data_IF_215094818186
#
_entry.id   IF_215094818186
#
_cell.length_a   1.000
_cell.length_b   1.000
_cell.length_c   1.000
_cell.angle_alpha   90.00
_cell.angle_beta   90.00
_cell.angle_gamma   90.00
#
_symmetry.space_group_name_H-M   'P 1'
#
loop_
_entity.id
_entity.type
_entity.pdbx_description
1 polymer ?
#
# COMPACT_ATOMS: atom_id res chain seq x y z
N UNK A 1 8.62 38.25 5.64
CA UNK A 1 6.71 37.55 5.97
C UNK A 1 7.18 36.04 6.04
N UNK A 2 7.36 35.20 6.66
CA UNK A 2 7.58 34.09 6.80
C UNK A 2 5.79 33.48 6.75
N UNK A 3 5.97 32.94 5.47
CA UNK A 3 4.86 31.91 5.56
C UNK A 3 4.59 30.46 6.30
N UNK A 4 4.01 30.13 6.74
CA UNK A 4 3.90 29.24 7.55
C UNK A 4 3.79 27.83 7.11
N UNK A 5 4.88 27.40 7.30
CA UNK A 5 5.42 25.72 6.54
C UNK A 5 4.55 24.87 6.86
N UNK A 6 3.65 25.10 7.09
CA UNK A 6 2.34 24.14 7.62
C UNK A 6 1.44 24.03 6.55
N UNK A 7 1.89 22.73 6.23
CA UNK A 7 0.79 22.33 5.40
C UNK A 7 -0.33 20.96 5.83
N UNK A 8 -1.79 21.49 6.02
CA UNK A 8 -2.67 20.51 6.84
C UNK A 8 -2.57 19.30 5.78
N UNK A 9 -2.49 19.06 4.69
CA UNK A 9 -2.45 17.70 3.79
C UNK A 9 -1.68 17.24 4.26
N UNK A 10 -0.14 17.63 3.81
CA UNK A 10 0.80 16.95 4.35
C UNK A 10 0.79 16.51 6.14
N UNK A 11 -0.18 17.00 6.75
CA UNK A 11 -0.18 16.71 8.14
C UNK A 11 -0.53 15.50 8.21
N UNK A 12 -1.68 15.16 7.59
CA UNK A 12 -2.71 14.48 6.79
C UNK A 12 -2.55 12.69 6.90
N UNK A 13 -1.95 13.54 5.57
CA UNK A 13 -0.79 12.04 4.79
C UNK A 13 0.02 11.55 5.74
N UNK A 14 0.69 12.35 6.54
CA UNK A 14 1.81 11.69 7.63
C UNK A 14 1.22 10.77 9.03
N UNK A 15 0.25 11.59 8.84
CA UNK A 15 -1.02 10.63 10.30
C UNK A 15 -1.32 8.99 9.18
N UNK A 16 -1.99 9.42 7.89
CA UNK A 16 -2.32 8.14 7.11
C UNK A 16 -1.20 7.04 7.16
N UNK A 17 -0.07 7.93 6.58
CA UNK A 17 1.21 6.80 7.30
C UNK A 17 1.71 6.00 8.02
N UNK A 18 1.67 6.98 9.27
CA UNK A 18 1.46 6.40 10.77
C UNK A 18 0.83 5.20 10.84
N UNK A 19 -0.58 5.71 10.29
CA UNK A 19 -2.01 4.40 10.67
C UNK A 19 -1.50 3.48 10.05
N UNK A 20 -1.14 3.13 8.80
CA UNK A 20 -0.83 2.53 7.79
C UNK A 20 0.38 1.67 8.63
N UNK A 21 1.64 1.73 9.11
CA UNK A 21 2.82 1.29 9.78
C UNK A 21 2.06 0.56 10.83
N UNK A 22 1.69 1.31 11.60
CA UNK A 22 0.92 0.57 12.89
C UNK A 22 -0.08 -0.30 13.01
N UNK A 23 -0.60 -0.30 11.79
CA UNK A 23 -1.82 -1.48 11.51
C UNK A 23 -1.17 -2.49 11.10
N UNK A 24 0.01 -2.30 10.53
CA UNK A 24 0.60 -3.81 9.80
C UNK A 24 1.69 -4.16 10.15
N UNK A 25 2.15 -3.21 11.15
CA UNK A 25 2.75 -3.76 12.46
C UNK A 25 2.18 -5.14 13.43
N UNK A 26 1.06 -4.77 13.60
CA UNK A 26 0.67 -5.78 14.51
C UNK A 26 0.28 -7.48 13.42
N UNK A 27 0.31 -8.74 14.55
CA UNK A 27 0.20 -9.94 13.81
C UNK A 27 -0.20 -10.25 13.11
N UNK A 28 -1.78 -9.79 12.85
CA UNK A 28 -3.00 -10.07 12.16
C UNK A 28 -2.67 -8.97 10.94
N UNK A 29 -1.84 -7.46 11.54
CA UNK A 29 -2.00 -6.77 9.75
C UNK A 29 -0.84 -7.68 8.95
N UNK A 30 0.15 -8.43 9.57
CA UNK A 30 1.03 -9.04 9.07
C UNK A 30 0.36 -10.24 8.37
N UNK A 31 -0.28 -10.74 9.05
CA UNK A 31 -0.99 -11.70 8.37
C UNK A 31 -1.92 -11.51 7.14
N UNK A 32 -2.42 -10.63 7.01
CA UNK A 32 -3.47 -9.77 6.23
C UNK A 32 -2.52 -9.60 4.95
N UNK A 33 -1.46 -8.56 5.51
CA UNK A 33 -0.52 -7.93 4.08
C UNK A 33 0.93 -9.18 3.08
N UNK A 34 0.37 -10.73 4.35
CA UNK A 34 0.85 -11.66 3.43
C UNK A 34 0.07 -12.55 2.54
N UNK A 35 -0.87 -12.33 2.87
CA UNK A 35 -2.46 -12.64 2.12
C UNK A 35 -2.62 -12.00 0.59
N UNK A 36 -2.23 -10.46 0.99
CA UNK A 36 -2.65 -9.82 -0.28
C UNK A 36 -1.25 -10.13 -0.90
N UNK A 37 -0.38 -9.72 -1.10
CA UNK A 37 1.15 -10.46 -1.41
C UNK A 37 0.99 -11.29 -2.12
N UNK A 38 0.10 -12.54 -1.41
CA UNK A 38 0.23 -13.84 -2.44
C UNK A 38 -0.63 -13.88 -3.48
N UNK A 39 -2.22 -13.10 -3.44
CA UNK A 39 -3.15 -13.71 -4.03
C UNK A 39 -2.73 -11.61 -5.07
N UNK A 40 -1.63 -11.04 -4.83
CA UNK A 40 -0.93 -10.33 -6.03
C UNK A 40 -0.21 -10.45 -7.04
N UNK A 41 0.76 -10.35 -5.94
CA UNK A 41 2.32 -10.56 -6.80
C UNK A 41 2.35 -12.16 -7.19
N UNK A 42 2.35 -12.75 -6.13
CA UNK A 42 2.67 -14.39 -6.62
C UNK A 42 1.43 -15.03 -6.86
N UNK A 43 0.73 -14.22 -7.63
CA UNK A 43 -0.39 -15.03 -8.37
C UNK A 43 -0.13 -14.87 -9.86
N UNK A 44 0.37 -16.31 -10.33
CA UNK A 44 0.26 -16.34 -12.03
C UNK A 44 -1.17 -16.46 -12.23
N UNK A 45 -0.98 -15.56 -13.89
CA UNK A 45 -1.74 -16.35 -14.85
C UNK A 45 -1.53 -16.99 -15.74
N UNK A 46 -2.64 -17.85 -16.40
CA UNK A 46 -2.14 -18.85 -17.62
C UNK A 46 -1.76 -18.14 -19.11
N UNK A 47 -1.06 -19.07 -20.18
CA UNK A 47 -0.82 -18.02 -21.23
C UNK A 47 -2.25 -17.94 -22.21
N UNK A 48 -3.29 -18.28 -21.63
CA UNK A 48 -4.75 -18.04 -22.26
C UNK A 48 -5.58 -17.11 -21.44
N UNK A 49 -4.90 -16.41 -20.34
CA UNK A 49 -5.87 -15.14 -19.85
C UNK A 49 -6.24 -14.17 -20.39
N UNK A 50 -7.32 -13.69 -20.55
CA UNK A 50 -7.87 -12.32 -21.40
C UNK A 50 -6.44 -11.19 -20.57
N UNK A 51 -6.40 -10.22 -21.60
CA UNK A 51 -6.19 -9.02 -20.97
C UNK A 51 -6.98 -8.13 -19.70
N UNK A 52 -8.48 -8.27 -19.64
CA UNK A 52 -9.27 -8.00 -19.04
C UNK A 52 -8.40 -8.27 -17.24
N UNK A 53 -8.36 -9.60 -17.76
CA UNK A 53 -7.94 -10.52 -16.45
C UNK A 53 -6.44 -10.03 -16.24
N UNK A 54 -5.36 -9.56 -16.62
CA UNK A 54 -4.20 -8.98 -17.20
C UNK A 54 -4.38 -7.97 -16.58
N UNK A 55 -5.03 -6.82 -16.63
CA UNK A 55 -4.92 -5.30 -16.11
C UNK A 55 -5.49 -5.17 -14.89
N UNK A 56 -6.82 -6.11 -14.37
CA UNK A 56 -7.46 -5.93 -13.03
C UNK A 56 -6.39 -6.69 -12.34
N UNK A 57 -5.88 -7.79 -12.36
CA UNK A 57 -4.45 -8.23 -11.21
C UNK A 57 -3.39 -6.73 -11.56
N UNK A 58 -3.49 -6.50 -12.49
CA UNK A 58 -2.09 -4.91 -12.33
C UNK A 58 -2.52 -4.18 -11.57
N UNK A 59 -3.91 -3.75 -11.88
CA UNK A 59 -4.88 -2.40 -10.89
C UNK A 59 -4.86 -3.00 -9.08
N UNK A 60 -4.99 -4.61 -8.46
CA UNK A 60 -4.67 -4.92 -7.60
C UNK A 60 -2.80 -4.76 -7.28
N UNK A 61 -2.04 -4.99 -7.87
CA UNK A 61 -0.59 -5.17 -7.87
C UNK A 61 -0.11 -3.71 -7.29
N UNK A 62 -0.25 -2.59 -8.12
CA UNK A 62 -0.86 -0.91 -7.64
C UNK A 62 -1.19 -0.75 -6.34
N UNK A 63 -2.52 -1.33 -5.95
CA UNK A 63 -2.91 -0.94 -4.88
C UNK A 63 -1.80 -1.47 -3.86
N UNK A 64 -1.46 -3.02 -3.80
CA UNK A 64 -1.00 -3.20 -2.53
C UNK A 64 0.69 -2.70 -2.46
N UNK A 65 1.24 -2.10 -3.41
CA UNK A 65 2.50 -1.39 -3.39
C UNK A 65 2.28 -0.22 -3.42
N UNK A 66 1.32 0.49 -3.40
CA UNK A 66 0.97 1.72 -2.60
C UNK A 66 0.77 1.41 -1.11
N UNK A 67 0.29 0.87 -0.85
CA UNK A 67 -0.49 0.33 0.95
C UNK A 67 1.35 -0.06 1.28
N UNK A 68 1.94 -0.96 0.42
CA UNK A 68 4.07 -1.06 1.30
C UNK A 68 4.46 0.07 1.24
N UNK A 69 4.40 1.13 0.47
CA UNK A 69 4.88 2.40 0.01
C UNK A 69 4.89 3.25 1.41
N UNK A 70 3.19 3.38 1.71
CA UNK A 70 2.78 4.11 2.96
C UNK A 70 3.16 3.55 4.19
N UNK A 71 3.27 2.04 4.43
CA UNK A 71 4.09 1.42 5.60
C UNK A 71 5.66 2.04 5.44
N UNK A 72 5.74 1.90 4.44
CA UNK A 72 7.75 2.48 4.58
C UNK A 72 7.78 4.02 4.85
N UNK A 73 7.22 4.50 4.40
CA UNK A 73 7.21 5.90 4.82
C UNK A 73 6.48 6.33 6.35
N UNK A 74 5.70 5.65 6.50
CA UNK A 74 4.83 5.74 8.15
C UNK A 74 5.76 4.87 8.93
N UNK A 75 6.86 4.35 8.99
CA UNK A 75 8.02 3.85 9.59
C UNK A 75 9.41 4.63 9.49
N UNK A 76 9.16 5.39 8.53
CA UNK A 76 10.14 6.23 9.12
C UNK A 76 9.81 8.56 8.97
N UNK A 77 8.99 8.05 8.98
CA UNK A 77 8.12 9.71 9.87
C UNK A 77 8.59 9.81 11.06
#
# INVERSE_FOLDING_TARGET
MVYSSYDPAKAEQREIEKAFARLFMSDDGQKVLSHLQVITFNRALGPASSEEQLRYLEGQRSLVATILRLIDRGRKA
#
